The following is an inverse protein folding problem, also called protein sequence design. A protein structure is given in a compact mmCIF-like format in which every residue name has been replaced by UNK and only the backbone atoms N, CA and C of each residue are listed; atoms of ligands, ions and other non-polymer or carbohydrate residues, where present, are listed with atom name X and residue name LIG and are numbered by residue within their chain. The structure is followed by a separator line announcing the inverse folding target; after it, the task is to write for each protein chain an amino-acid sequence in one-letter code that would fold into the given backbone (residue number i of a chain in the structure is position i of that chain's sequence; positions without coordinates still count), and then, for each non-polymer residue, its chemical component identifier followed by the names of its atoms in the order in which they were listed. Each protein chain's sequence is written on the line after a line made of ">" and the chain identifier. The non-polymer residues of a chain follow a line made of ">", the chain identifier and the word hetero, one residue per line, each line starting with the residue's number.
data_IF_732122333990
#
_entry.id   IF_732122333990
#
_cell.length_a   1.000
_cell.length_b   1.000
_cell.length_c   1.000
_cell.angle_alpha   90.00
_cell.angle_beta   90.00
_cell.angle_gamma   90.00
#
_symmetry.space_group_name_H-M   'P 1'
#
loop_
_entity.id
_entity.type
_entity.pdbx_description
1 polymer ?
#
# COMPACT_ATOMS: atom_id res chain seq x y z
N UNK A 1 5.86 -7.49 -5.55
CA UNK A 1 6.68 -7.16 -4.44
C UNK A 1 8.14 -7.19 -4.98
N UNK A 2 8.66 -6.06 -4.03
CA UNK A 2 10.23 -6.15 -4.31
C UNK A 2 10.81 -6.19 -3.08
N UNK A 3 12.05 -6.55 -2.86
CA UNK A 3 12.39 -7.16 -1.29
C UNK A 3 11.63 -7.72 -0.44
N UNK A 4 11.75 -8.65 0.74
CA UNK A 4 11.15 -9.28 1.75
C UNK A 4 10.21 -8.15 3.27
N UNK A 5 9.47 -8.47 3.34
CA UNK A 5 8.85 -7.61 4.84
C UNK A 5 9.86 -7.70 5.80
N UNK A 6 11.12 -8.23 6.10
CA UNK A 6 12.28 -8.32 6.95
C UNK A 6 13.41 -7.12 6.16
N UNK A 7 13.64 -6.82 5.08
CA UNK A 7 14.51 -6.36 4.92
C UNK A 7 14.05 -4.45 5.52
N UNK A 8 15.34 -4.10 5.33
CA UNK A 8 15.44 -2.54 5.99
C UNK A 8 14.81 -1.91 5.20
N UNK A 9 14.38 -1.99 3.53
CA UNK A 9 13.28 -0.90 2.47
C UNK A 9 12.63 -2.13 2.07
N UNK A 10 11.72 -2.15 1.94
CA UNK A 10 10.53 -2.76 1.24
C UNK A 10 9.77 -2.37 -0.04
N UNK A 11 9.11 -2.83 -1.10
CA UNK A 11 8.18 -2.02 -2.24
C UNK A 11 6.94 -2.61 -1.99
N UNK A 12 5.86 -2.49 -2.35
CA UNK A 12 4.98 -3.03 -2.66
C UNK A 12 3.99 -1.88 -3.68
N UNK A 13 4.16 -2.81 -4.88
CA UNK A 13 3.42 -1.86 -6.16
C UNK A 13 1.84 -2.81 -6.23
N UNK A 14 0.77 -2.14 -6.54
CA UNK A 14 -0.80 -2.61 -7.04
C UNK A 14 -1.54 -1.43 -7.71
N UNK A 15 -2.13 -1.66 -8.09
CA UNK A 15 -3.56 -0.65 -8.88
C UNK A 15 -4.71 -0.81 -8.04
N UNK A 16 -5.12 0.44 -7.78
CA UNK A 16 -6.90 0.35 -7.24
C UNK A 16 -7.38 0.85 -8.32
N UNK A 17 -8.73 0.28 -7.37
CA UNK A 17 -9.82 0.18 -8.35
C UNK A 17 -10.19 2.12 -8.25
N UNK A 18 -11.08 2.91 -9.50
CA UNK A 18 -11.56 4.10 -9.05
C UNK A 18 -12.23 4.38 -7.62
N UNK A 19 -11.38 5.59 -7.41
CA UNK A 19 -11.56 6.06 -6.32
C UNK A 19 -12.07 7.40 -6.19
N UNK A 20 -12.90 8.81 -5.88
CA UNK A 20 -12.90 9.89 -5.43
C UNK A 20 -11.72 10.36 -4.94
N UNK A 21 -11.18 9.88 -4.11
CA UNK A 21 -9.40 9.95 -3.49
C UNK A 21 -8.71 10.70 -4.80
N UNK A 22 -8.74 10.08 -5.88
CA UNK A 22 -7.64 10.63 -6.87
C UNK A 22 -8.64 10.80 -8.58
N UNK A 23 -9.94 11.43 -8.39
CA UNK A 23 -10.50 12.02 -9.16
C UNK A 23 -11.35 10.65 -9.99
N UNK A 24 -11.72 10.06 -9.35
CA UNK A 24 -12.84 8.72 -9.82
C UNK A 24 -12.06 7.73 -11.18
N UNK A 25 -10.69 8.13 -11.26
CA UNK A 25 -9.90 7.22 -11.84
C UNK A 25 -9.46 5.94 -11.41
N UNK A 26 -8.68 4.94 -12.29
CA UNK A 26 -7.90 3.74 -11.73
C UNK A 26 -6.71 4.64 -11.17
N UNK A 27 -5.61 3.83 -10.05
CA UNK A 27 -4.48 5.13 -9.69
C UNK A 27 -3.77 3.59 -9.81
N UNK A 28 -2.27 3.63 -10.19
CA UNK A 28 -1.15 2.94 -9.79
C UNK A 28 -0.17 3.12 -8.66
N UNK A 29 0.04 2.38 -7.61
CA UNK A 29 0.68 2.77 -6.21
C UNK A 29 1.90 2.27 -6.67
N UNK A 30 2.80 2.96 -5.73
CA UNK A 30 4.21 2.23 -5.46
C UNK A 30 4.24 2.73 -3.96
N UNK A 31 4.51 1.65 -3.34
CA UNK A 31 4.53 1.76 -1.40
C UNK A 31 6.16 1.75 -1.42
N UNK A 32 6.89 2.64 -0.66
CA UNK A 32 7.96 2.27 -0.49
C UNK A 32 7.96 2.07 1.34
N UNK A 33 8.26 0.86 2.31
CA UNK A 33 8.62 0.95 3.52
C UNK A 33 9.91 1.39 3.91
N UNK A 34 10.50 2.01 5.04
CA UNK A 34 11.49 2.13 5.51
C UNK A 34 11.78 1.56 6.70
N UNK A 35 12.51 0.95 7.66
CA UNK A 35 12.66 0.39 8.79
C UNK A 35 13.80 1.92 9.35
N UNK A 36 13.56 2.23 10.46
CA UNK A 36 14.33 3.37 11.08
C UNK A 36 14.48 2.67 12.09
N UNK A 37 15.76 3.49 12.90
CA UNK A 37 16.51 2.80 14.64
C UNK A 37 15.15 4.01 15.33
N UNK A 38 14.79 4.96 15.32
CA UNK A 38 14.07 5.24 16.07
C UNK A 38 12.43 5.05 15.71
N UNK A 39 11.83 4.94 14.37
CA UNK A 39 10.44 4.82 13.81
C UNK A 39 10.60 4.54 11.82
N UNK A 40 10.14 3.59 11.80
CA UNK A 40 9.60 3.02 10.49
C UNK A 40 8.72 4.44 9.54
N UNK A 41 9.34 4.08 8.31
CA UNK A 41 8.37 5.62 7.49
C UNK A 41 7.78 4.51 6.38
N UNK A 42 6.58 5.43 5.56
CA UNK A 42 6.68 4.64 4.54
C UNK A 42 6.19 5.95 3.40
N UNK A 43 7.05 6.18 2.21
CA UNK A 43 6.49 6.86 1.20
C UNK A 43 5.66 6.31 0.06
N UNK A 44 4.33 7.15 -0.44
CA UNK A 44 3.60 6.64 -1.44
C UNK A 44 3.82 6.93 -2.11
N UNK A 45 4.16 6.93 -3.80
CA UNK A 45 3.81 7.87 -4.80
C UNK A 45 2.70 6.54 -5.52
N UNK A 46 1.69 7.72 -6.08
CA UNK A 46 0.88 7.29 -6.99
C UNK A 46 0.85 8.19 -8.41
N UNK A 47 0.26 7.60 -9.81
CA UNK A 47 -0.32 8.16 -10.81
C UNK A 47 -1.61 7.47 -11.31
N UNK A 48 -2.02 8.30 -11.79
CA UNK A 48 -3.42 7.74 -12.44
C UNK A 48 -3.47 7.29 -14.07
N UNK A 49 -4.61 6.75 -14.05
CA UNK A 49 -4.49 5.85 -15.61
C UNK A 49 -3.88 7.19 -16.56
N UNK A 50 -4.65 8.28 -16.47
CA UNK A 50 -4.09 9.24 -17.43
C UNK A 50 -2.70 9.95 -17.29
N UNK A 51 -1.85 9.25 -16.49
CA UNK A 51 -0.57 9.53 -16.69
C UNK A 51 -0.59 10.73 -15.47
N UNK A 52 -1.21 11.62 -15.19
CA UNK A 52 -0.86 12.79 -13.83
C UNK A 52 -0.37 11.99 -12.58
N UNK A 53 0.49 12.56 -11.95
CA UNK A 53 1.46 11.88 -11.03
C UNK A 53 0.15 12.91 -9.55
N UNK A 54 -0.05 11.51 -8.49
CA UNK A 54 -1.00 12.46 -7.24
C UNK A 54 0.56 12.77 -6.65
N UNK A 55 0.22 13.76 -5.33
CA UNK A 55 1.54 14.21 -4.75
C UNK A 55 1.40 13.17 -3.76
N UNK A 56 3.01 13.40 -3.31
CA UNK A 56 3.41 12.02 -2.67
C UNK A 56 2.85 12.21 -1.21
N UNK A 57 2.72 10.88 -0.73
CA UNK A 57 2.58 10.74 0.47
C UNK A 57 3.53 10.44 1.38
N UNK A 58 3.14 10.57 2.76
CA UNK A 58 4.33 9.89 3.36
C UNK A 58 3.94 9.73 5.05
N UNK A 59 4.19 8.70 5.92
CA UNK A 59 3.57 8.83 7.39
C UNK A 59 4.69 7.73 7.90
N UNK A 60 4.32 7.41 9.52
CA UNK A 60 4.93 6.67 9.99
C UNK A 60 3.58 4.57 9.58
N UNK A 61 4.59 3.95 9.85
CA UNK A 61 3.79 2.59 10.23
C UNK A 61 4.55 1.36 11.52
N UNK A 62 3.73 0.67 11.87
CA UNK A 62 4.23 -0.60 12.59
C UNK A 62 3.93 -1.69 12.45
N UNK A 63 4.31 -2.60 12.35
CA UNK A 63 4.18 -4.53 11.64
C UNK A 63 4.26 -4.96 12.64
N UNK A 64 3.11 -5.97 12.88
CA UNK A 64 3.28 -6.80 13.89
C UNK A 64 2.70 -8.62 13.25
N UNK A 65 3.14 -9.34 14.05
CA UNK A 65 3.10 -10.68 13.64
C UNK A 65 1.40 -11.25 13.61
N UNK A 66 0.61 -11.42 11.94
CA UNK A 66 -0.42 -11.84 12.14
C UNK A 66 -0.74 -13.05 13.49
N UNK A 67 -1.58 -13.31 13.79
CA UNK A 67 -1.90 -13.89 15.11
C UNK A 67 -3.15 -14.94 14.41
N UNK A 68 -4.08 -14.39 12.98
CA UNK A 68 -4.85 -15.29 12.68
C UNK A 68 -4.33 -16.23 11.69
N UNK A 69 -4.66 -17.49 12.61
CA UNK A 69 -4.57 -18.57 11.95
C UNK A 69 -4.74 -19.31 10.49
N UNK A 70 -6.14 -18.82 10.68
CA UNK A 70 -7.29 -19.19 9.92
C UNK A 70 -7.78 -18.11 8.70
N UNK A 71 -7.73 -17.51 7.90
CA UNK A 71 -8.44 -16.92 7.40
C UNK A 71 -9.89 -17.27 6.95
N UNK A 72 -10.94 -16.81 7.66
CA UNK A 72 -12.45 -17.16 8.02
C UNK A 72 -12.58 -16.71 6.21
N UNK A 73 -12.91 -17.45 5.10
CA UNK A 73 -13.37 -17.13 4.37
C UNK A 73 -14.91 -16.52 4.21
N UNK A 74 -14.62 -15.30 3.66
CA UNK A 74 -15.25 -14.37 3.56
C UNK A 74 -16.48 -14.42 2.73
N UNK A 75 -17.79 -15.05 2.76
CA UNK A 75 -18.37 -15.46 1.83
C UNK A 75 -19.05 -14.04 1.39
N UNK A 76 -18.82 -13.26 0.43
CA UNK A 76 -18.93 -12.25 -0.22
C UNK A 76 -20.61 -11.91 -0.02
N UNK A 77 -21.55 -12.25 0.94
CA UNK A 77 -22.79 -12.17 1.34
C UNK A 77 -23.38 -10.77 -0.23
N UNK A 78 -23.40 -10.31 -1.13
CA UNK A 78 -24.17 -9.52 -1.82
C UNK A 78 -24.12 -9.90 -3.47
N UNK A 79 -25.88 -10.27 -3.91
CA UNK A 79 -26.26 -11.02 -4.47
C UNK A 79 -26.78 -9.71 -5.75
#
# INVERSE_FOLDING_TARGET
>A
MQGKFDDETFTVRFISLPSADWGNKTAFHQLTFIRGDEQNVFIQNAIVDTGEAIAQQNGTYTQEKNTVTNPVSTSWKNK
#
